data_IF_939814903111
#
_entry.id   IF_939814903111
#
_cell.length_a   1.000
_cell.length_b   1.000
_cell.length_c   1.000
_cell.angle_alpha   90.00
_cell.angle_beta   90.00
_cell.angle_gamma   90.00
#
_symmetry.space_group_name_H-M   'P 1'
#
loop_
_entity.id
_entity.type
_entity.pdbx_description
1 polymer ?
#
# COMPACT_ATOMS: atom_id res chain seq x y z
N UNK A 1 -36.78 13.13 -36.03
CA UNK A 1 -35.84 13.37 -35.39
C UNK A 1 -35.75 13.36 -33.64
N UNK A 2 -37.09 13.87 -33.22
CA UNK A 2 -37.04 13.38 -31.46
C UNK A 2 -37.27 11.86 -31.03
N UNK A 3 -37.86 11.15 -31.78
CA UNK A 3 -37.87 9.49 -31.24
C UNK A 3 -36.86 9.01 -31.21
N UNK A 4 -35.71 9.85 -31.58
CA UNK A 4 -34.50 8.99 -31.79
C UNK A 4 -33.85 9.33 -30.28
N UNK A 5 -33.96 10.09 -29.64
CA UNK A 5 -33.76 10.37 -28.17
C UNK A 5 -33.79 9.54 -27.24
N UNK A 6 -35.05 8.88 -27.23
CA UNK A 6 -35.83 8.12 -25.87
C UNK A 6 -34.67 6.60 -26.06
N UNK A 7 -33.96 6.33 -27.07
CA UNK A 7 -33.01 5.57 -27.55
C UNK A 7 -31.28 5.36 -25.87
N UNK A 8 -31.23 6.86 -25.84
CA UNK A 8 -30.14 7.37 -25.23
C UNK A 8 -30.19 6.77 -23.67
N UNK A 9 -29.60 5.79 -23.27
CA UNK A 9 -29.73 5.29 -21.68
C UNK A 9 -28.58 6.48 -20.65
N UNK A 10 -27.92 6.70 -21.23
CA UNK A 10 -27.26 8.27 -20.69
C UNK A 10 -28.22 9.63 -20.40
N UNK A 11 -28.71 9.42 -19.18
CA UNK A 11 -29.49 11.06 -18.89
C UNK A 11 -28.66 12.34 -19.43
N UNK A 12 -27.72 11.68 -19.46
CA UNK A 12 -26.71 13.26 -19.48
C UNK A 12 -25.90 13.96 -21.05
N UNK A 13 -26.45 12.83 -21.14
CA UNK A 13 -25.65 13.09 -23.46
C UNK A 13 -27.40 13.19 -23.87
N UNK A 14 -28.79 12.51 -23.67
CA UNK A 14 -29.29 12.45 -23.88
C UNK A 14 -29.87 13.69 -23.08
N UNK A 15 -29.85 14.42 -22.50
CA UNK A 15 -30.77 16.47 -22.28
C UNK A 15 -29.41 17.21 -22.99
N UNK A 16 -28.20 16.74 -23.20
CA UNK A 16 -27.20 17.64 -24.40
C UNK A 16 -27.72 17.98 -25.33
N UNK A 17 -27.76 16.56 -26.12
CA UNK A 17 -28.63 16.53 -27.46
C UNK A 17 -30.01 16.63 -27.71
N UNK A 18 -30.76 16.88 -26.96
CA UNK A 18 -32.17 17.33 -26.99
C UNK A 18 -32.31 18.82 -27.10
N UNK A 19 -31.07 19.61 -26.21
CA UNK A 19 -31.04 21.11 -26.09
C UNK A 19 -30.16 21.52 -27.50
N UNK A 20 -29.53 20.62 -27.61
CA UNK A 20 -28.82 21.10 -28.91
C UNK A 20 -29.42 21.20 -30.33
N UNK A 21 -30.45 20.10 -30.56
CA UNK A 21 -31.87 19.88 -31.21
C UNK A 21 -32.79 21.13 -31.23
N UNK A 22 -33.55 21.40 -30.00
CA UNK A 22 -34.10 22.49 -29.37
C UNK A 22 -33.64 24.16 -30.51
N UNK A 23 -31.86 23.98 -29.84
CA UNK A 23 -31.56 25.27 -30.06
C UNK A 23 -31.10 25.39 -31.91
N UNK A 24 -31.10 24.54 -32.63
CA UNK A 24 -31.03 24.89 -33.91
C UNK A 24 -32.66 25.17 -34.77
N UNK A 25 -33.26 24.38 -34.25
CA UNK A 25 -35.01 24.99 -35.02
C UNK A 25 -35.18 26.22 -34.71
N UNK A 26 -35.20 26.79 -33.69
CA UNK A 26 -34.91 28.57 -32.53
C UNK A 26 -34.27 29.23 -33.56
N UNK A 27 -32.92 29.20 -34.01
CA UNK A 27 -31.82 29.94 -34.42
C UNK A 27 -32.55 30.07 -36.31
N UNK A 28 -32.92 28.37 -36.90
CA UNK A 28 -33.49 28.45 -37.97
C UNK A 28 -34.51 29.42 -38.56
N UNK A 29 -35.56 29.39 -37.80
CA UNK A 29 -37.20 30.39 -37.85
C UNK A 29 -36.73 31.84 -37.47
N UNK A 30 -35.36 32.41 -36.68
CA UNK A 30 -35.42 33.95 -36.74
C UNK A 30 -34.51 34.24 -38.45
N UNK A 31 -33.39 33.23 -38.26
CA UNK A 31 -32.50 33.45 -39.42
C UNK A 31 -33.97 33.28 -40.83
N UNK A 32 -34.65 32.71 -41.00
CA UNK A 32 -35.74 33.32 -42.36
C UNK A 32 -37.00 34.32 -42.13
N UNK A 33 -36.55 34.59 -41.02
CA UNK A 33 -37.87 36.33 -40.37
C UNK A 33 -36.76 36.95 -40.95
N UNK A 34 -35.63 37.31 -40.57
CA UNK A 34 -34.33 38.45 -41.42
C UNK A 34 -33.68 38.43 -42.52
N UNK A 35 -34.40 37.43 -43.09
CA UNK A 35 -34.57 36.76 -44.89
C UNK A 35 -35.61 37.54 -45.76
N UNK A 36 -36.74 38.15 -45.05
CA UNK A 36 -38.10 38.33 -45.82
C UNK A 36 -37.86 40.00 -45.46
N UNK A 37 -37.94 40.36 -44.27
CA UNK A 37 -37.45 42.41 -44.43
C UNK A 37 -36.62 42.95 -44.70
N UNK A 38 -36.96 43.89 -45.78
CA UNK A 38 -35.80 45.08 -46.02
C UNK A 38 -35.89 45.81 -44.83
N UNK A 39 -34.02 45.92 -44.31
CA UNK A 39 -33.05 46.02 -43.62
C UNK A 39 -32.81 47.84 -43.87
N UNK A 40 -33.91 48.44 -43.39
CA UNK A 40 -33.80 50.25 -43.25
C UNK A 40 -34.30 50.71 -41.82
N UNK A 41 -35.04 49.93 -40.93
CA UNK A 41 -35.52 50.00 -40.02
C UNK A 41 -34.84 49.77 -38.69
N UNK A 42 -33.62 50.50 -37.66
CA UNK A 42 -33.15 50.05 -37.08
C UNK A 42 -33.46 49.64 -35.90
N UNK A 43 -35.40 49.56 -35.50
CA UNK A 43 -36.09 49.39 -34.62
C UNK A 43 -35.95 47.30 -34.75
N UNK A 44 -36.81 46.96 -35.96
CA UNK A 44 -36.52 45.80 -36.39
C UNK A 44 -35.59 45.17 -35.82
N UNK A 45 -34.23 45.24 -36.14
CA UNK A 45 -33.15 44.78 -35.93
C UNK A 45 -32.96 44.31 -34.62
N UNK A 46 -32.84 45.34 -33.60
CA UNK A 46 -33.09 45.63 -32.01
C UNK A 46 -34.42 44.69 -31.54
N UNK A 47 -35.17 44.68 -32.28
CA UNK A 47 -36.35 43.58 -31.82
C UNK A 47 -36.20 42.17 -31.83
N UNK A 48 -35.45 41.58 -33.31
CA UNK A 48 -35.33 40.58 -33.31
C UNK A 48 -33.69 39.99 -32.75
N UNK A 49 -32.88 40.85 -32.45
CA UNK A 49 -31.78 40.56 -31.93
C UNK A 49 -32.18 40.16 -29.84
N UNK A 50 -33.28 41.19 -29.65
CA UNK A 50 -33.59 40.83 -28.18
C UNK A 50 -34.58 39.66 -28.50
N UNK A 51 -34.87 39.35 -29.50
CA UNK A 51 -36.12 38.47 -29.52
C UNK A 51 -35.03 36.94 -29.19
N UNK A 52 -34.13 36.82 -30.27
CA UNK A 52 -32.90 35.73 -30.03
C UNK A 52 -32.59 35.42 -29.13
N UNK A 53 -32.40 37.28 -27.80
CA UNK A 53 -31.27 36.66 -26.79
C UNK A 53 -32.52 36.10 -25.61
N UNK A 54 -33.80 36.65 -25.92
CA UNK A 54 -34.72 36.02 -25.00
C UNK A 54 -35.23 34.33 -25.10
N UNK A 55 -34.94 34.20 -26.46
CA UNK A 55 -35.36 32.53 -26.61
C UNK A 55 -34.69 31.51 -25.81
N UNK A 56 -33.15 31.90 -25.55
CA UNK A 56 -32.39 31.58 -24.86
C UNK A 56 -32.68 31.46 -23.37
N UNK A 57 -33.32 31.81 -23.16
CA UNK A 57 -33.87 31.74 -21.87
C UNK A 57 -35.06 31.25 -20.95
N UNK A 58 -35.90 30.77 -21.97
CA UNK A 58 -37.06 30.04 -21.90
C UNK A 58 -37.18 28.85 -22.02
N UNK A 59 -36.33 28.13 -22.81
CA UNK A 59 -36.11 26.80 -22.55
C UNK A 59 -35.76 25.77 -21.35
N UNK A 60 -35.30 26.37 -20.13
CA UNK A 60 -35.06 25.96 -19.03
C UNK A 60 -35.93 25.72 -18.01
N UNK A 61 -37.10 26.72 -17.92
CA UNK A 61 -38.19 26.40 -17.04
C UNK A 61 -39.56 25.33 -17.39
N UNK A 62 -39.34 25.39 -18.56
CA UNK A 62 -40.79 24.17 -19.37
C UNK A 62 -40.30 22.55 -18.80
N UNK A 63 -39.03 22.51 -18.96
CA UNK A 63 -38.53 20.94 -18.48
C UNK A 63 -38.32 20.47 -16.91
N UNK A 64 -38.70 21.58 -16.31
CA UNK A 64 -38.39 21.62 -14.59
C UNK A 64 -40.01 21.92 -13.70
N UNK A 65 -41.58 21.94 -14.69
CA UNK A 65 -42.45 22.19 -14.23
C UNK A 65 -43.20 20.93 -14.69
N UNK A 66 -42.82 20.50 -15.52
CA UNK A 66 -43.80 19.23 -16.01
C UNK A 66 -42.75 17.49 -14.86
N UNK A 67 -42.00 17.48 -14.51
CA UNK A 67 -41.79 16.07 -13.50
C UNK A 67 -42.09 16.24 -12.26
N UNK A 68 -42.69 17.50 -11.30
CA UNK A 68 -43.12 17.77 -10.48
C UNK A 68 -44.89 17.52 -10.37
N UNK A 69 -45.58 16.47 -10.66
CA UNK A 69 -46.70 15.87 -10.37
C UNK A 69 -46.56 14.30 -10.26
N UNK A 70 -46.83 13.32 -8.77
CA UNK A 70 -46.74 12.42 -8.40
C UNK A 70 -44.85 12.06 -8.44
N UNK A 71 -44.66 11.64 -6.94
CA UNK A 71 -45.40 10.97 -6.43
C UNK A 71 -44.92 10.86 -4.72
N UNK A 72 -45.18 10.69 -3.31
CA UNK A 72 -45.30 10.09 -2.34
C UNK A 72 -45.02 8.93 -1.94
N UNK A 73 -44.37 8.19 -1.29
CA UNK A 73 -43.26 8.22 -0.48
C UNK A 73 -42.31 6.99 -0.24
N UNK A 74 -41.17 7.45 0.20
CA UNK A 74 -40.73 6.59 1.38
C UNK A 74 -38.99 7.21 1.74
N UNK A 75 -39.38 6.96 3.38
CA UNK A 75 -38.07 8.07 3.85
C UNK A 75 -37.05 7.26 4.07
N UNK A 76 -35.80 7.87 4.13
CA UNK A 76 -34.47 7.81 4.62
C UNK A 76 -33.03 8.94 4.57
N UNK A 77 -33.09 9.48 5.56
CA UNK A 77 -32.54 10.79 5.79
C UNK A 77 -30.97 10.40 5.75
N UNK A 78 -29.87 11.44 5.06
CA UNK A 78 -29.10 12.01 5.59
C UNK A 78 -27.98 13.24 4.82
N UNK A 79 -27.01 13.67 5.25
CA UNK A 79 -27.45 15.10 4.88
C UNK A 79 -27.23 15.56 3.76
N UNK A 80 -27.00 16.71 3.07
CA UNK A 80 -26.16 18.01 1.66
C UNK A 80 -24.69 18.02 2.19
N UNK A 81 -24.18 18.49 1.31
CA UNK A 81 -22.87 18.61 1.00
C UNK A 81 -22.94 20.10 -0.11
N UNK A 82 -23.36 21.07 0.10
CA UNK A 82 -23.40 22.53 -1.00
C UNK A 82 -22.26 22.52 -1.52
N UNK A 83 -22.70 22.46 -2.92
CA UNK A 83 -21.31 22.65 -4.03
C UNK A 83 -21.66 24.24 -4.36
N UNK A 84 -20.47 24.96 -3.72
CA UNK A 84 -20.21 26.19 -4.30
C UNK A 84 -19.01 25.74 -5.27
N UNK A 85 -19.55 26.76 -6.68
CA UNK A 85 -18.70 26.53 -7.73
C UNK A 85 -17.89 27.47 -7.79
N UNK A 86 -16.71 26.98 -7.98
CA UNK A 86 -15.40 27.31 -8.00
C UNK A 86 -14.35 27.12 -9.26
N UNK A 87 -15.14 28.01 -10.75
CA UNK A 87 -14.12 28.01 -11.54
C UNK A 87 -12.11 28.97 -11.37
N UNK A 88 -11.93 28.73 -10.01
CA UNK A 88 -10.96 29.40 -9.44
C UNK A 88 -9.51 28.69 -8.65
N UNK A 89 -10.25 27.24 -8.46
CA UNK A 89 -9.21 26.58 -7.75
C UNK A 89 -8.66 24.98 -8.71
N UNK A 90 -7.98 25.87 -9.83
CA UNK A 90 -6.93 25.14 -10.07
C UNK A 90 -5.86 25.39 -9.11
N UNK A 91 -5.37 25.09 -7.88
CA UNK A 91 -4.44 25.65 -7.40
C UNK A 91 -3.13 25.25 -8.89
N UNK A 92 -2.76 26.33 -9.33
CA UNK A 92 -1.63 26.73 -9.55
C UNK A 92 -0.65 25.64 -8.88
N UNK A 93 0.45 24.63 -9.27
CA UNK A 93 1.14 23.38 -8.42
C UNK A 93 1.92 24.04 -7.27
N UNK A 94 1.30 24.56 -6.69
CA UNK A 94 1.73 25.21 -5.33
C UNK A 94 2.68 24.27 -4.73
N UNK A 95 4.24 24.54 -4.35
CA UNK A 95 5.34 23.69 -4.22
C UNK A 95 4.77 22.76 -3.16
N UNK A 96 4.11 21.31 -3.33
CA UNK A 96 3.85 20.33 -2.49
C UNK A 96 5.28 20.30 -1.53
N UNK A 97 4.68 21.24 -0.43
CA UNK A 97 5.59 21.41 0.74
C UNK A 97 5.97 20.23 1.38
N UNK A 98 7.09 20.04 1.30
CA UNK A 98 7.79 18.63 1.87
C UNK A 98 7.95 19.27 3.21
N UNK A 99 8.23 19.01 4.04
CA UNK A 99 8.51 19.06 5.64
C UNK A 99 10.00 18.99 5.64
N UNK A 100 10.42 19.09 6.88
CA UNK A 100 12.41 18.77 6.99
C UNK A 100 12.15 17.59 8.15
N UNK A 101 11.67 17.81 9.39
CA UNK A 101 11.62 16.98 10.58
C UNK A 101 10.25 16.10 11.22
N UNK A 102 9.75 16.25 11.74
CA UNK A 102 8.43 15.62 11.85
C UNK A 102 7.51 16.57 11.56
N UNK A 103 6.47 16.00 10.49
CA UNK A 103 5.11 16.53 11.03
C UNK A 103 4.02 15.45 11.92
N UNK A 104 3.08 16.44 12.30
CA UNK A 104 2.11 15.67 13.08
C UNK A 104 1.22 15.08 11.66
N UNK A 105 0.90 13.59 11.89
CA UNK A 105 -0.45 13.20 11.14
C UNK A 105 -1.77 12.42 11.78
N UNK A 106 -2.77 12.43 11.30
CA UNK A 106 -3.73 11.57 12.40
C UNK A 106 -4.04 10.67 11.54
N UNK A 107 -4.13 9.32 12.45
CA UNK A 107 -5.33 8.13 12.25
C UNK A 107 -6.33 8.48 11.85
N UNK A 108 -6.59 8.36 10.31
CA UNK A 108 -8.49 8.26 10.11
C UNK A 108 -8.83 7.51 10.05
N UNK A 109 -8.31 6.38 9.71
CA UNK A 109 -9.03 4.83 9.54
C UNK A 109 -8.22 3.92 9.56
N UNK A 110 -8.01 2.66 10.23
CA UNK A 110 -7.74 1.58 10.72
C UNK A 110 -8.34 0.23 9.99
N UNK A 111 -7.62 -1.00 9.24
CA UNK A 111 -8.53 -1.57 8.35
C UNK A 111 -7.16 -2.55 8.92
N UNK A 112 -8.26 -4.16 9.27
CA UNK A 112 -7.78 -5.47 9.40
C UNK A 112 -7.46 -5.76 8.03
N UNK A 113 -6.23 -6.20 7.65
CA UNK A 113 -5.72 -6.51 5.73
C UNK A 113 -5.62 -7.90 5.84
N UNK A 114 -5.27 -8.75 7.47
CA UNK A 114 -4.82 -10.08 7.47
C UNK A 114 -4.84 -10.33 9.16
N UNK A 115 -5.11 -11.51 9.38
CA UNK A 115 -4.80 -11.95 10.91
C UNK A 115 -3.67 -11.73 11.49
N UNK A 116 -2.76 -10.96 10.77
CA UNK A 116 -1.16 -10.60 11.35
C UNK A 116 -0.75 -9.24 10.76
N UNK A 117 -1.54 -8.25 9.61
CA UNK A 117 -1.13 -6.86 9.39
C UNK A 117 -2.93 -6.30 9.12
N UNK A 118 -2.06 -4.88 9.81
CA UNK A 118 -3.35 -3.99 9.76
C UNK A 118 -2.46 -2.38 8.75
N UNK A 119 -3.65 -1.96 8.33
CA UNK A 119 -3.43 -0.61 7.93
C UNK A 119 -4.06 0.33 8.59
N UNK A 120 -3.08 1.37 8.11
CA UNK A 120 -3.50 3.02 9.39
C UNK A 120 -3.38 3.82 8.19
N UNK A 121 -4.03 4.50 7.99
CA UNK A 121 -4.44 5.96 7.01
C UNK A 121 -4.17 6.94 8.01
N UNK A 122 -3.20 8.10 7.53
CA UNK A 122 -2.64 9.44 7.58
C UNK A 122 -2.70 10.45 7.23
N UNK A 123 -3.58 11.41 7.60
CA UNK A 123 -3.76 12.37 7.26
C UNK A 123 -3.21 13.80 7.82
N UNK A 124 -2.60 14.35 7.59
CA UNK A 124 -1.86 15.49 8.35
C UNK A 124 -2.75 16.45 9.21
N UNK A 125 -2.19 16.18 10.61
CA UNK A 125 -2.98 16.61 11.54
C UNK A 125 -3.21 18.59 11.53
N UNK A 126 -2.71 19.23 10.46
CA UNK A 126 -2.66 20.97 10.10
C UNK A 126 -3.26 20.83 8.79
N UNK A 127 -4.50 19.79 8.38
CA UNK A 127 -5.08 19.95 7.28
C UNK A 127 -4.53 20.22 5.60
N UNK A 128 -3.09 20.67 5.91
CA UNK A 128 -1.89 20.94 4.73
C UNK A 128 -1.86 19.98 3.57
N UNK A 129 -1.50 20.49 2.77
CA UNK A 129 -1.56 18.99 1.72
C UNK A 129 -0.16 18.13 1.93
N UNK A 130 -0.10 16.89 1.25
CA UNK A 130 1.38 15.94 1.47
C UNK A 130 1.52 16.09 -0.04
N UNK A 131 2.99 15.83 0.12
CA UNK A 131 3.60 15.67 -1.49
C UNK A 131 3.16 14.46 -1.92
N UNK A 132 3.84 13.71 -3.29
CA UNK A 132 3.77 12.46 -3.89
C UNK A 132 4.79 11.96 -3.27
N UNK A 133 5.08 10.76 -3.45
CA UNK A 133 5.91 10.15 -3.67
C UNK A 133 6.15 9.11 -4.79
N UNK A 134 7.76 8.37 -4.41
CA UNK A 134 7.41 6.98 -5.42
C UNK A 134 7.19 6.04 -4.81
N UNK A 135 6.56 5.02 -5.82
CA UNK A 135 6.55 3.86 -5.41
C UNK A 135 7.18 2.82 -5.20
N UNK A 136 7.49 2.58 -3.70
CA UNK A 136 8.58 1.90 -2.65
C UNK A 136 9.07 2.33 -1.77
N UNK A 137 9.15 3.69 -1.42
CA UNK A 137 9.26 5.12 -0.19
C UNK A 137 8.86 4.22 0.94
N UNK A 138 8.87 4.58 2.10
CA UNK A 138 8.49 5.11 3.49
C UNK A 138 8.39 5.74 4.14
N UNK A 139 7.88 5.66 4.95
CA UNK A 139 7.69 6.62 5.98
C UNK A 139 8.80 6.51 7.31
N UNK A 140 9.15 7.57 7.83
CA UNK A 140 9.97 7.00 9.27
C UNK A 140 8.82 7.76 9.77
N UNK A 141 8.06 6.78 11.16
CA UNK A 141 7.51 7.71 12.22
C UNK A 141 7.92 7.21 13.24
N UNK A 142 7.55 8.40 14.21
CA UNK A 142 8.15 8.33 15.69
C UNK A 142 6.87 7.88 16.39
N UNK A 143 7.16 7.03 17.95
CA UNK A 143 6.09 6.59 18.65
C UNK A 143 6.59 6.49 20.29
N UNK A 144 5.84 7.55 20.72
CA UNK A 144 5.83 7.52 22.58
C UNK A 144 5.19 6.54 23.14
N UNK A 145 6.18 5.12 22.96
CA UNK A 145 5.45 4.57 23.51
C UNK A 145 5.60 4.10 25.12
N UNK A 146 4.59 3.45 26.05
CA UNK A 146 4.91 3.85 27.70
C UNK A 146 5.59 2.82 27.95
N UNK A 147 6.38 3.12 29.23
CA UNK A 147 7.69 2.59 29.36
C UNK A 147 8.78 2.27 28.78
N UNK A 148 9.26 2.83 27.57
CA UNK A 148 10.08 3.76 26.87
C UNK A 148 10.66 4.45 27.48
N UNK A 149 12.35 4.71 27.23
CA UNK A 149 12.83 5.80 28.03
C UNK A 149 13.24 6.70 27.00
N UNK A 150 13.18 6.43 25.58
CA UNK A 150 13.25 7.15 23.91
C UNK A 150 11.84 6.92 23.35
N UNK A 151 11.62 7.52 22.85
CA UNK A 151 10.45 7.37 21.56
C UNK A 151 11.08 6.36 20.34
N UNK A 152 10.14 5.36 20.56
CA UNK A 152 10.49 4.18 19.52
C UNK A 152 10.24 4.93 17.84
N UNK A 153 11.61 4.34 16.87
CA UNK A 153 11.49 5.01 15.86
C UNK A 153 11.49 3.97 14.78
N UNK A 154 10.69 3.93 13.81
CA UNK A 154 10.90 2.89 12.93
C UNK A 154 10.50 3.59 11.14
N UNK A 155 10.24 2.58 10.45
CA UNK A 155 9.80 3.22 8.68
C UNK A 155 9.46 2.19 8.73
N UNK A 156 7.93 2.37 7.84
CA UNK A 156 7.23 1.42 6.98
C UNK A 156 7.02 1.85 5.92
N UNK A 157 6.95 0.85 4.86
CA UNK A 157 6.64 1.25 3.37
C UNK A 157 5.40 1.98 3.18
N UNK A 158 5.41 2.73 2.30
CA UNK A 158 3.97 3.43 2.10
C UNK A 158 3.30 2.26 1.19
N UNK A 159 2.31 2.22 1.51
CA UNK A 159 1.25 0.60 0.84
C UNK A 159 0.06 0.61 0.43
N UNK A 160 0.11 2.42 -0.55
CA UNK A 160 -0.37 2.24 -1.51
C UNK A 160 -0.23 3.41 -2.59
N UNK A 161 -0.92 3.82 -3.87
CA UNK A 161 -0.95 4.70 -4.39
C UNK A 161 -2.31 5.42 -5.04
N UNK A 162 -2.14 6.30 -5.07
CA UNK A 162 -3.43 7.20 -5.51
C UNK A 162 -2.59 9.04 -5.66
N UNK A 163 -3.41 9.18 -6.89
CA UNK A 163 -3.20 10.32 -7.55
C UNK A 163 -3.43 11.68 -6.52
N UNK A 164 -5.08 11.59 -5.47
CA UNK A 164 -5.24 12.23 -4.62
C UNK A 164 -4.64 13.01 -3.34
N UNK A 165 -3.70 12.48 -2.80
CA UNK A 165 -2.18 13.19 -2.16
C UNK A 165 -3.56 13.00 -0.62
N UNK A 166 -4.48 12.46 -0.91
CA UNK A 166 -4.93 12.74 0.48
C UNK A 166 -4.99 11.62 1.59
N UNK A 167 -3.75 11.30 1.49
CA UNK A 167 -3.57 10.23 2.67
C UNK A 167 -2.19 9.36 2.40
N UNK A 168 -1.46 9.02 3.89
CA UNK A 168 -0.72 7.87 3.06
C UNK A 168 -0.74 6.96 4.02
N UNK A 169 -1.10 5.60 3.48
CA UNK A 169 -1.52 4.21 4.27
C UNK A 169 -0.14 3.58 4.75
N UNK A 170 0.27 2.96 5.82
CA UNK A 170 1.12 2.14 6.63
C UNK A 170 0.37 1.24 6.70
N UNK A 171 1.30 -0.57 6.56
CA UNK A 171 0.67 -1.09 6.47
C UNK A 171 1.24 -2.15 7.35
N UNK A 172 1.09 -2.83 8.50
CA UNK A 172 2.33 -3.00 9.40
C UNK A 172 1.75 -4.49 10.29
N UNK A 173 2.95 -5.25 10.01
CA UNK A 173 2.61 -6.49 10.82
C UNK A 173 2.89 -6.81 12.52
N UNK A 174 1.85 -7.34 12.81
CA UNK A 174 2.37 -7.92 14.26
C UNK A 174 3.43 -8.45 14.33
N UNK A 175 4.27 -8.34 15.11
CA UNK A 175 5.17 -8.96 15.27
C UNK A 175 5.09 -9.75 16.89
N UNK A 176 4.13 -10.76 17.64
CA UNK A 176 4.30 -11.33 18.66
C UNK A 176 5.15 -11.98 19.22
N UNK A 177 5.40 -12.03 20.58
CA UNK A 177 6.54 -13.36 21.10
C UNK A 177 6.56 -14.46 20.34
N UNK A 178 7.98 -14.81 19.42
CA UNK A 178 7.86 -16.11 18.91
C UNK A 178 7.75 -17.53 20.42
N UNK A 179 6.88 -18.07 19.44
CA UNK A 179 6.60 -19.43 20.30
C UNK A 179 7.23 -20.19 20.65
N UNK A 180 7.84 -20.50 22.09
CA UNK A 180 8.66 -21.16 22.11
C UNK A 180 10.42 -20.79 22.56
N UNK A 181 10.51 -19.31 22.24
CA UNK A 181 11.76 -18.47 22.39
C UNK A 181 11.73 -17.66 23.94
N UNK A 182 12.59 -17.12 23.81
CA UNK A 182 12.60 -16.17 24.75
C UNK A 182 12.56 -14.38 24.27
N UNK A 183 12.72 -14.54 23.20
CA UNK A 183 12.76 -13.41 22.32
C UNK A 183 11.75 -12.58 22.72
N UNK A 184 11.82 -11.40 22.74
CA UNK A 184 10.49 -10.18 23.25
C UNK A 184 9.76 -9.85 22.10
N UNK A 185 8.37 -9.67 21.90
CA UNK A 185 7.96 -9.48 20.86
C UNK A 185 8.16 -7.94 20.51
N UNK A 186 7.50 -7.64 19.24
CA UNK A 186 7.79 -6.03 18.65
C UNK A 186 7.25 -4.75 19.14
N UNK A 187 8.12 -4.47 20.19
CA UNK A 187 7.42 -3.21 21.01
C UNK A 187 6.58 -1.89 20.00
N UNK A 188 7.16 -2.03 18.90
CA UNK A 188 6.28 -0.83 17.63
C UNK A 188 5.23 -1.35 17.09
N UNK A 189 5.10 -2.98 16.31
CA UNK A 189 4.23 -3.09 15.93
C UNK A 189 3.16 -3.63 16.70
N UNK A 190 3.27 -4.59 17.77
CA UNK A 190 2.33 -4.55 19.02
C UNK A 190 1.58 -3.28 19.35
N UNK A 191 2.28 -2.20 19.78
CA UNK A 191 1.81 -0.52 20.21
C UNK A 191 0.95 -0.23 18.94
N UNK A 192 1.25 -0.16 17.91
CA UNK A 192 0.39 0.38 16.48
C UNK A 192 -0.72 -0.43 16.80
N UNK A 193 -1.02 -1.73 16.88
CA UNK A 193 -1.97 -2.46 17.25
C UNK A 193 -3.12 -2.29 17.81
N UNK A 194 -2.50 -2.49 19.09
CA UNK A 194 -2.82 -2.69 20.70
C UNK A 194 -3.50 -1.27 20.86
N UNK A 195 -2.86 -0.11 20.93
CA UNK A 195 -2.69 1.48 21.09
C UNK A 195 -3.28 2.21 20.08
N UNK A 196 -2.34 2.63 19.27
CA UNK A 196 -3.10 3.04 18.14
C UNK A 196 -4.47 2.91 17.66
N UNK A 197 -4.93 3.96 17.83
CA UNK A 197 -6.32 3.98 17.20
C UNK A 197 -6.82 5.18 16.39
N UNK A 198 -8.06 5.11 15.39
CA UNK A 198 -8.78 6.32 15.03
C UNK A 198 -8.68 7.39 15.82
N UNK A 199 -8.21 8.44 15.65
CA UNK A 199 -7.79 10.01 16.25
C UNK A 199 -6.33 10.38 16.67
N UNK A 200 -5.72 8.92 16.85
CA UNK A 200 -4.02 8.92 17.56
C UNK A 200 -3.06 10.00 16.62
N UNK A 201 -2.25 10.50 17.42
CA UNK A 201 -1.34 11.55 16.10
C UNK A 201 -0.30 10.18 16.12
N UNK A 202 0.39 10.86 15.06
CA UNK A 202 1.82 9.67 14.92
C UNK A 202 2.60 10.83 13.95
N UNK A 203 3.78 11.46 15.16
CA UNK A 203 4.71 12.39 14.14
C UNK A 203 5.44 11.53 13.02
N UNK A 204 5.78 11.99 11.88
CA UNK A 204 6.38 11.58 10.59
C UNK A 204 7.46 12.35 10.22
N UNK A 205 8.12 11.71 9.33
CA UNK A 205 9.38 12.60 8.42
C UNK A 205 8.97 11.93 7.21
N UNK A 206 9.12 12.93 5.83
CA UNK A 206 8.95 12.88 4.58
C UNK A 206 9.09 11.51 4.01
N UNK A 207 8.33 11.43 2.70
CA UNK A 207 8.88 9.90 2.20
C UNK A 207 9.93 9.88 1.92
N UNK A 208 10.91 8.33 1.91
CA UNK A 208 12.46 8.38 1.50
C UNK A 208 12.32 7.37 1.09
N UNK A 209 13.89 7.07 0.35
CA UNK A 209 14.64 5.44 0.32
C UNK A 209 14.53 5.53 -1.08
N UNK A 210 15.26 4.49 -1.59
CA UNK A 210 15.82 4.64 -3.01
C UNK A 210 15.40 3.14 -3.24
N UNK A 211 14.62 2.22 -2.72
CA UNK A 211 13.90 0.96 -3.05
C UNK A 211 12.46 1.41 -4.19
N UNK A 212 12.33 1.77 -5.17
CA UNK A 212 11.70 2.55 -6.37
C UNK A 212 11.19 1.87 -7.31
N UNK A 213 10.28 1.92 -7.78
CA UNK A 213 9.87 1.45 -9.37
C UNK A 213 9.38 2.69 -9.85
N UNK A 214 10.44 3.18 -11.03
CA UNK A 214 10.02 4.15 -11.81
C UNK A 214 8.97 3.82 -12.80
N UNK A 215 8.01 4.50 -12.46
CA UNK A 215 6.38 4.09 -13.66
C UNK A 215 6.42 4.34 -15.11
N UNK A 216 7.42 5.02 -15.42
CA UNK A 216 7.74 5.50 -17.10
C UNK A 216 8.75 4.67 -17.69
N UNK A 217 9.53 3.58 -16.92
CA UNK A 217 10.08 2.21 -17.60
C UNK A 217 8.80 1.73 -18.57
N UNK A 218 9.97 1.26 -19.65
CA UNK A 218 9.32 0.07 -20.37
C UNK A 218 9.34 -1.38 -20.50
N UNK A 219 10.71 -1.33 -20.05
CA UNK A 219 11.32 -2.54 -19.15
C UNK A 219 10.74 -3.48 -17.83
N UNK A 220 9.65 -4.59 -18.96
CA UNK A 220 9.25 -5.14 -17.17
C UNK A 220 10.01 -5.16 -15.75
N UNK A 221 8.60 -5.38 -14.79
CA UNK A 221 8.56 -5.49 -13.45
C UNK A 221 8.68 -6.51 -13.00
N UNK A 222 8.89 -7.65 -11.89
CA UNK A 222 8.22 -8.39 -11.47
C UNK A 222 8.70 -7.95 -9.51
N UNK A 223 7.94 -8.14 -8.95
CA UNK A 223 7.20 -7.48 -8.15
C UNK A 223 6.75 -8.89 -7.02
N UNK A 224 8.34 -9.66 -6.10
CA UNK A 224 8.41 -10.59 -5.74
C UNK A 224 8.22 -10.26 -4.14
N UNK A 225 7.65 -10.87 -3.62
CA UNK A 225 7.47 -10.66 -2.19
C UNK A 225 6.71 -11.91 -1.28
N UNK A 226 6.91 -11.98 0.32
CA UNK A 226 6.61 -12.82 0.91
C UNK A 226 6.17 -11.71 2.37
N UNK A 227 5.15 -12.47 3.07
CA UNK A 227 4.24 -11.64 3.85
C UNK A 227 3.93 -10.23 4.24
N UNK A 228 4.45 -9.19 4.92
CA UNK A 228 4.55 -7.95 5.21
C UNK A 228 5.15 -7.05 3.73
N UNK A 229 6.11 -7.74 3.12
CA UNK A 229 6.65 -7.63 1.95
C UNK A 229 5.84 -6.92 0.92
N UNK A 230 4.95 -7.60 0.83
CA UNK A 230 3.54 -6.95 0.42
C UNK A 230 3.82 -5.85 -0.14
N UNK A 231 3.87 -4.89 1.12
CA UNK A 231 3.36 -3.82 1.03
C UNK A 231 4.13 -2.78 0.23
N UNK A 232 5.48 -2.39 -0.20
CA UNK A 232 6.03 -1.90 -1.54
C UNK A 232 5.02 -2.32 -2.83
N UNK A 233 4.79 -3.28 -2.71
CA UNK A 233 4.37 -4.17 -4.02
C UNK A 233 3.57 -3.49 -4.60
N UNK A 234 2.37 -3.64 -3.68
CA UNK A 234 0.66 -3.04 -3.96
C UNK A 234 0.73 -1.55 -4.25
N UNK A 235 1.80 -0.90 -3.83
CA UNK A 235 2.31 0.79 -4.12
C UNK A 235 2.49 0.44 -5.37
N UNK A 236 3.84 -0.15 -5.67
CA UNK A 236 4.25 -0.14 -6.88
C UNK A 236 3.43 -1.02 -8.02
N UNK A 237 2.09 -1.79 -7.57
CA UNK A 237 1.05 -1.93 -9.03
C UNK A 237 0.28 -1.04 -8.92
N UNK A 238 -0.56 -0.35 -8.34
CA UNK A 238 -1.21 0.34 -8.54
C UNK A 238 -0.63 1.97 -8.92
N UNK A 239 0.71 2.09 -8.91
CA UNK A 239 1.29 3.16 -9.28
C UNK A 239 1.78 3.23 -11.19
N UNK A 240 2.00 1.67 -11.28
CA UNK A 240 1.89 1.06 -12.56
C UNK A 240 0.86 1.10 -13.12
N UNK A 241 -0.33 0.84 -12.51
CA UNK A 241 -1.45 0.86 -13.16
C UNK A 241 -2.00 2.02 -13.51
N UNK A 242 -1.38 3.16 -12.79
CA UNK A 242 -2.37 4.49 -12.85
C UNK A 242 -1.33 5.15 -13.67
N UNK A 243 0.39 4.88 -13.81
CA UNK A 243 0.91 5.80 -14.58
C UNK A 243 1.49 5.64 -15.88
N UNK A 244 1.36 4.15 -16.12
CA UNK A 244 1.57 3.35 -17.32
C UNK A 244 1.34 2.07 -17.37
N UNK A 245 -0.31 2.17 -17.32
CA UNK A 245 -0.50 0.88 -17.83
C UNK A 245 -0.24 -0.48 -18.42
N UNK A 246 0.82 0.17 -19.79
CA UNK A 246 0.86 -0.73 -20.62
C UNK A 246 2.25 -1.40 -20.61
N UNK A 247 3.13 -1.13 -19.37
CA UNK A 247 3.66 -1.73 -18.50
C UNK A 247 3.70 -3.00 -18.51
N UNK A 248 4.36 -4.58 -18.84
CA UNK A 248 4.04 -5.55 -18.00
C UNK A 248 4.88 -6.03 -16.75
N UNK A 249 3.75 -5.51 -15.65
CA UNK A 249 4.28 -6.52 -14.27
C UNK A 249 3.55 -7.83 -14.07
N UNK A 250 4.62 -8.27 -13.28
CA UNK A 250 4.78 -9.75 -12.54
C UNK A 250 4.42 -9.48 -10.69
N UNK A 251 3.07 -9.71 -10.29
CA UNK A 251 3.11 -9.21 -8.90
C UNK A 251 3.08 -11.21 -8.35
N UNK A 252 4.49 -11.27 -7.95
CA UNK A 252 4.33 -12.94 -7.34
C UNK A 252 4.46 -12.55 -5.85
N UNK A 253 3.40 -13.03 -5.05
CA UNK A 253 3.05 -13.34 -3.63
C UNK A 253 3.14 -14.40 -3.15
N UNK A 254 4.01 -14.58 -1.84
CA UNK A 254 4.24 -16.10 -0.92
C UNK A 254 3.65 -15.87 0.29
N UNK A 255 2.63 -16.30 0.36
CA UNK A 255 1.77 -16.02 1.94
C UNK A 255 1.89 -17.74 2.17
N UNK A 256 1.29 -17.82 3.84
CA UNK A 256 1.44 -19.13 4.31
C UNK A 256 0.20 -20.26 4.35
N UNK A 257 -0.97 -19.02 3.91
CA UNK A 257 -2.36 -19.70 3.54
C UNK A 257 -3.87 -18.55 3.54
N UNK A 258 -4.74 -18.30 3.48
CA UNK A 258 -5.35 -17.16 3.45
C UNK A 258 -5.60 -16.53 4.47
N UNK A 259 -5.87 -16.89 5.45
CA UNK A 259 -5.55 -15.64 6.49
C UNK A 259 -4.65 -14.81 7.05
N UNK A 260 -3.44 -15.41 6.29
CA UNK A 260 -2.43 -14.39 6.67
C UNK A 260 -2.09 -13.50 5.14
N UNK A 261 -3.05 -13.63 4.36
CA UNK A 261 -2.83 -12.78 2.80
C UNK A 261 -3.76 -11.87 2.91
N UNK A 262 -2.75 -10.84 3.20
CA UNK A 262 -3.22 -9.26 2.72
C UNK A 262 -3.20 -8.92 1.46
N UNK A 263 -4.43 -8.03 1.55
CA UNK A 263 -4.88 -7.25 0.13
C UNK A 263 -4.86 -8.19 -1.26
N UNK A 264 -5.54 -9.62 -0.76
CA UNK A 264 -5.71 -10.36 -2.10
C UNK A 264 -6.92 -9.87 -2.72
N UNK A 265 -7.99 -8.97 -2.30
CA UNK A 265 -8.77 -8.64 -3.13
C UNK A 265 -8.87 -7.55 -3.46
N UNK A 266 -7.78 -6.66 -3.06
CA UNK A 266 -7.13 -5.19 -3.46
C UNK A 266 -6.22 -5.55 -4.60
N UNK A 267 -5.45 -7.22 -4.40
CA UNK A 267 -4.26 -7.05 -5.75
C UNK A 267 -5.31 -7.44 -6.70
N UNK A 268 -6.36 -8.50 -6.99
CA UNK A 268 -7.66 -9.06 -7.67
C UNK A 268 -8.05 -7.54 -8.50
N UNK A 269 -8.63 -6.59 -7.46
CA UNK A 269 -9.17 -5.43 -8.36
C UNK A 269 -8.50 -4.65 -8.86
N UNK A 270 -6.88 -4.35 -9.19
CA UNK A 270 -5.77 -4.09 -9.49
C UNK A 270 -6.02 -4.53 -11.07
N UNK A 271 -5.62 -6.40 -10.85
CA UNK A 271 -5.32 -7.11 -11.94
C UNK A 271 -6.68 -6.75 -12.97
N UNK A 272 -7.98 -6.72 -12.38
CA UNK A 272 -8.82 -6.79 -12.96
C UNK A 272 -9.07 -5.33 -14.25
N UNK A 273 -8.24 -4.21 -13.62
CA UNK A 273 -8.47 -3.35 -14.18
C UNK A 273 -6.90 -3.08 -15.10
N UNK A 274 -6.23 -3.70 -15.13
CA UNK A 274 -4.68 -3.95 -15.75
C UNK A 274 -4.32 -4.71 -16.49
N UNK A 275 -4.81 -5.41 -17.57
CA UNK A 275 -4.81 -6.97 -18.07
C UNK A 275 -2.87 -6.71 -18.28
N UNK A 276 -1.98 -5.78 -17.99
CA UNK A 276 -0.64 -5.75 -18.16
C UNK A 276 -0.15 -6.29 -17.11
N UNK A 277 -1.39 -6.74 -15.61
CA UNK A 277 -0.62 -6.90 -14.58
C UNK A 277 -0.80 -8.66 -14.08
N UNK A 278 0.08 -9.23 -14.31
CA UNK A 278 -0.08 -10.67 -14.21
C UNK A 278 0.19 -10.95 -13.06
N UNK A 279 -0.77 -11.32 -11.93
CA UNK A 279 -0.57 -12.05 -10.26
C UNK A 279 -0.70 -13.59 -10.57
N UNK A 280 0.76 -13.83 -9.92
CA UNK A 280 0.95 -15.29 -9.02
C UNK A 280 0.84 -15.23 -7.68
N UNK A 281 -0.23 -16.33 -7.07
CA UNK A 281 0.46 -16.27 -5.61
C UNK A 281 0.23 -17.85 -5.48
N UNK A 282 1.85 -17.71 -4.49
CA UNK A 282 1.96 -19.35 -4.24
C UNK A 282 1.34 -19.09 -2.35
N UNK A 283 1.09 -20.31 -2.19
CA UNK A 283 0.45 -20.90 -0.24
C UNK A 283 1.72 -21.96 -0.52
N UNK A 284 2.58 -21.40 0.69
CA UNK A 284 3.33 -22.81 1.37
C UNK A 284 2.77 -23.66 1.82
N UNK A 285 1.34 -23.57 3.11
CA UNK A 285 0.71 -24.59 3.71
C UNK A 285 -0.71 -23.94 3.24
N UNK A 286 -1.57 -24.05 2.76
CA UNK A 286 -2.87 -23.95 1.99
C UNK A 286 -3.53 -24.42 2.91
N UNK A 287 -5.28 -23.94 3.15
CA UNK A 287 -6.04 -24.74 4.52
C UNK A 287 -7.36 -24.87 3.37
N UNK A 288 -8.11 -25.76 4.17
CA UNK A 288 -9.74 -26.20 2.70
C UNK A 288 -10.64 -25.12 2.23
N UNK A 289 -10.12 -24.04 3.00
CA UNK A 289 -10.68 -22.44 2.58
C UNK A 289 -10.25 -21.52 1.98
N UNK A 290 -8.95 -22.27 1.02
CA UNK A 290 -8.09 -21.41 0.09
C UNK A 290 -8.18 -21.80 -1.27
N UNK A 291 -8.87 -23.42 -1.10
CA UNK A 291 -8.94 -23.58 -2.81
C UNK A 291 -9.38 -22.76 -3.33
N UNK A 292 -8.82 -22.63 -4.89
CA UNK A 292 -9.26 -21.35 -5.46
C UNK A 292 -8.82 -19.69 -5.19
N UNK A 293 -8.17 -19.76 -4.29
CA UNK A 293 -7.20 -18.03 -3.75
C UNK A 293 -5.62 -18.88 -3.98
N UNK A 294 -5.62 -19.39 -4.40
CA UNK A 294 -3.86 -19.46 -4.26
C UNK A 294 -3.76 -20.32 -6.08
N UNK A 295 -2.51 -19.88 -6.68
CA UNK A 295 -1.84 -20.62 -7.76
C UNK A 295 -1.13 -21.47 -7.83
N UNK A 296 -0.97 -21.72 -6.70
CA UNK A 296 0.35 -22.77 -6.72
C UNK A 296 0.66 -22.88 -5.29
N UNK A 297 0.72 -24.41 -4.77
CA UNK A 297 1.64 -24.78 -3.44
C UNK A 297 3.42 -24.57 -3.60
N UNK A 298 3.71 -24.37 -2.19
CA UNK A 298 4.88 -24.33 -2.12
C UNK A 298 5.72 -22.81 -1.92
N UNK A 299 6.78 -22.56 -2.05
CA UNK A 299 6.93 -21.03 -1.85
C UNK A 299 7.57 -20.60 -3.14
N UNK A 300 7.67 -19.28 -2.75
CA UNK A 300 7.88 -18.46 -4.35
C UNK A 300 9.33 -18.45 -4.74
N UNK A 301 9.92 -18.90 -5.29
CA UNK A 301 11.60 -19.41 -5.37
C UNK A 301 11.89 -18.98 -7.01
N UNK A 302 12.88 -19.02 -7.34
CA UNK A 302 13.45 -18.43 -8.38
C UNK A 302 13.10 -19.44 -10.10
N UNK A 303 12.68 -21.00 -9.64
CA UNK A 303 11.89 -21.50 -10.71
C UNK A 303 11.20 -21.15 -11.40
N UNK A 304 10.29 -20.81 -10.01
CA UNK A 304 8.80 -20.34 -10.34
C UNK A 304 9.23 -19.26 -10.77
N UNK A 305 9.99 -18.56 -10.53
CA UNK A 305 9.90 -16.77 -11.66
C UNK A 305 10.13 -16.99 -12.68
N UNK A 306 11.33 -17.96 -12.99
CA UNK A 306 11.37 -18.51 -14.33
C UNK A 306 10.55 -18.73 -15.34
N UNK A 307 9.40 -19.74 -14.44
CA UNK A 307 8.39 -20.07 -15.36
C UNK A 307 7.62 -19.51 -16.41
N UNK A 308 7.15 -17.85 -15.08
CA UNK A 308 6.30 -17.39 -15.28
C UNK A 308 6.54 -16.34 -16.15
N UNK A 309 8.37 -15.54 -16.12
CA UNK A 309 8.99 -14.72 -16.81
C UNK A 309 10.13 -15.12 -17.39
N UNK A 310 9.51 -15.08 -18.88
CA UNK A 310 10.87 -15.50 -19.96
C UNK A 310 11.22 -14.55 -20.79
N UNK A 311 11.27 -13.46 -19.61
CA UNK A 311 11.79 -11.85 -20.33
C UNK A 311 12.57 -10.92 -19.38
N UNK A 312 13.86 -10.09 -20.42
CA UNK A 312 14.39 -9.45 -19.62
C UNK A 312 13.33 -8.09 -18.35
N UNK A 313 13.79 -7.88 -17.37
CA UNK A 313 12.84 -7.87 -16.08
C UNK A 313 14.05 -6.89 -15.15
N UNK A 314 13.34 -6.01 -14.75
CA UNK A 314 13.43 -5.18 -13.07
C UNK A 314 12.84 -5.98 -12.32
N UNK A 315 13.52 -6.99 -11.39
CA UNK A 315 13.40 -7.50 -9.94
C UNK A 315 13.30 -6.70 -8.73
N UNK A 316 12.40 -6.74 -8.38
CA UNK A 316 11.74 -5.86 -6.97
C UNK A 316 11.49 -7.20 -6.01
N UNK A 317 12.58 -7.07 -4.60
CA UNK A 317 12.76 -8.04 -3.59
C UNK A 317 12.37 -7.41 -2.30
N UNK A 318 10.97 -8.10 -1.54
CA UNK A 318 10.82 -7.20 -0.81
C UNK A 318 9.99 -8.88 0.43
N UNK A 319 10.88 -9.22 1.70
CA UNK A 319 10.54 -10.14 2.73
C UNK A 319 11.26 -10.49 3.91
N UNK A 320 11.17 -11.99 3.95
CA UNK A 320 12.20 -11.98 5.05
C UNK A 320 13.77 -12.21 4.26
N UNK A 321 14.70 -11.80 5.31
CA UNK A 321 16.16 -11.74 4.83
C UNK A 321 16.32 -13.33 4.06
N UNK A 322 16.14 -14.43 4.54
CA UNK A 322 16.38 -15.84 4.10
C UNK A 322 15.47 -15.95 2.41
N UNK A 323 14.59 -15.33 2.61
CA UNK A 323 13.63 -15.52 1.21
C UNK A 323 14.19 -14.58 0.18
N UNK A 324 14.67 -13.29 0.40
CA UNK A 324 15.20 -12.26 -0.42
C UNK A 324 16.75 -13.08 -0.95
N UNK A 325 17.70 -13.48 0.00
CA UNK A 325 18.70 -13.66 0.05
C UNK A 325 18.83 -15.14 -1.23
N UNK A 326 17.74 -16.27 -1.27
CA UNK A 326 17.33 -17.12 -1.85
C UNK A 326 17.26 -16.94 -3.06
N UNK A 327 16.66 -15.87 -3.26
CA UNK A 327 15.70 -15.45 -4.94
C UNK A 327 17.35 -14.69 -5.57
N UNK A 328 18.15 -13.46 -4.59
CA UNK A 328 19.09 -13.13 -5.32
C UNK A 328 19.78 -13.77 -5.64
N UNK A 329 20.15 -14.90 -4.88
CA UNK A 329 21.20 -16.26 -5.51
C UNK A 329 20.82 -16.96 -6.70
N UNK A 330 19.51 -17.07 -7.11
CA UNK A 330 19.13 -18.25 -8.00
C UNK A 330 18.87 -17.16 -9.00
N UNK A 331 18.48 -15.71 -8.98
CA UNK A 331 18.50 -14.75 -10.12
C UNK A 331 19.43 -14.37 -10.66
N UNK A 332 20.90 -14.67 -9.94
CA UNK A 332 22.27 -14.23 -10.32
C UNK A 332 22.48 -15.56 -10.77
N UNK A 333 22.37 -17.00 -10.26
CA UNK A 333 22.88 -18.18 -11.06
C UNK A 333 21.75 -18.26 -12.30
N UNK A 334 20.48 -17.79 -12.60
CA UNK A 334 19.80 -17.78 -14.13
C UNK A 334 20.45 -16.61 -14.70
N UNK A 335 21.49 -15.61 -14.47
CA UNK A 335 22.29 -14.67 -15.24
C UNK A 335 21.68 -13.84 -15.42
N UNK A 336 20.61 -12.94 -14.60
CA UNK A 336 20.07 -11.91 -14.22
C UNK A 336 21.08 -10.98 -13.66
N UNK A 337 20.95 -9.82 -14.26
CA UNK A 337 22.28 -9.06 -14.09
C UNK A 337 22.05 -8.46 -12.52
N UNK A 338 22.75 -7.98 -11.54
CA UNK A 338 23.07 -7.66 -10.04
C UNK A 338 22.02 -6.05 -10.51
N UNK A 339 22.25 -5.39 -11.53
CA UNK A 339 22.04 -3.81 -11.68
C UNK A 339 20.36 -4.12 -12.00
N UNK A 340 19.50 -4.75 -12.33
CA UNK A 340 18.20 -5.03 -12.52
C UNK A 340 17.29 -5.81 -10.65
N UNK A 341 18.51 -6.23 -9.91
CA UNK A 341 17.64 -6.96 -8.99
C UNK A 341 17.61 -5.91 -7.82
N UNK A 342 16.70 -5.52 -7.29
CA UNK A 342 16.37 -4.23 -6.22
C UNK A 342 16.25 -4.76 -5.00
N UNK A 343 16.73 -4.98 -3.90
CA UNK A 343 16.48 -5.69 -2.37
C UNK A 343 15.91 -4.40 -1.31
N UNK A 344 14.48 -4.54 -1.05
CA UNK A 344 14.13 -3.51 0.58
C UNK A 344 14.92 -4.11 1.72
N UNK A 345 15.86 -3.84 1.63
CA UNK A 345 16.26 -4.02 3.28
C UNK A 345 15.60 -3.36 4.50
N UNK A 346 14.73 -4.37 5.30
CA UNK A 346 14.68 -3.69 6.55
C UNK A 346 15.52 -3.26 7.26
N UNK A 347 16.06 -2.00 7.46
CA UNK A 347 16.89 -1.24 8.32
C UNK A 347 17.14 -1.89 10.00
N UNK A 348 18.69 -2.58 9.77
CA UNK A 348 19.14 -3.57 10.97
C UNK A 348 18.02 -2.78 12.01
N UNK A 349 17.29 -3.91 12.86
CA UNK A 349 17.81 -3.28 14.46
C UNK A 349 18.87 -3.51 14.98
N UNK A 350 19.39 -2.10 15.33
CA UNK A 350 20.57 -1.77 15.97
C UNK A 350 21.19 -2.87 16.64
N UNK A 351 22.31 -3.83 15.99
CA UNK A 351 23.23 -4.28 16.73
C UNK A 351 23.78 -3.65 18.56
N UNK A 352 22.30 -4.24 18.95
CA UNK A 352 22.98 -4.04 20.74
C UNK A 352 23.82 -5.06 20.60
N UNK A 353 25.22 -4.60 21.74
CA UNK A 353 26.63 -5.13 21.11
C UNK A 353 26.11 -6.54 21.98
N UNK A 354 26.38 -7.72 21.42
CA UNK A 354 26.58 -8.82 21.81
C UNK A 354 27.45 -9.15 20.85
N UNK A 355 29.16 -9.01 22.02
CA UNK A 355 30.11 -9.99 20.99
C UNK A 355 29.52 -11.03 20.75
N UNK A 356 30.22 -11.92 19.51
CA UNK A 356 30.25 -13.78 19.89
C UNK A 356 30.32 -14.36 20.61
N UNK A 357 29.77 -15.10 21.26
CA UNK A 357 30.17 -15.57 22.83
C UNK A 357 30.89 -16.70 21.81
N UNK A 358 32.73 -16.97 22.45
CA UNK A 358 33.00 -18.03 21.47
C UNK A 358 32.28 -19.32 21.98
N UNK A 359 32.07 -20.31 20.10
CA UNK A 359 31.29 -21.17 20.34
C UNK A 359 32.06 -22.21 20.98
N UNK A 360 31.17 -22.84 21.76
CA UNK A 360 31.62 -24.10 22.74
C UNK A 360 32.07 -24.83 21.43
N UNK A 361 33.68 -25.39 21.67
CA UNK A 361 34.02 -26.61 21.05
C UNK A 361 33.29 -27.73 20.97
N UNK A 362 33.09 -28.27 19.62
CA UNK A 362 32.40 -29.34 19.43
C UNK A 362 32.80 -30.90 20.42
N UNK A 363 32.22 -31.58 21.02
CA UNK A 363 32.67 -32.83 21.94
C UNK A 363 33.51 -33.42 21.28
N UNK A 364 34.54 -33.45 20.68
CA UNK A 364 35.62 -34.20 20.02
C UNK A 364 36.80 -33.84 19.90
N UNK A 365 37.38 -33.55 20.94
CA UNK A 365 38.56 -32.84 21.57
C UNK A 365 39.21 -32.31 22.65
N UNK A 366 39.04 -33.83 23.52
CA UNK A 366 39.59 -33.29 25.28
C UNK A 366 39.87 -34.63 25.62
N UNK A 367 40.89 -34.90 24.87
CA UNK A 367 41.95 -35.84 26.10
C UNK A 367 43.07 -35.05 26.82
N UNK A 368 42.76 -35.99 27.98
CA UNK A 368 43.97 -35.89 28.97
C UNK A 368 43.81 -34.38 29.37
N UNK A 369 42.83 -34.07 30.96
CA UNK A 369 43.57 -34.22 32.73
C UNK A 369 42.72 -34.27 33.63
N UNK A 370 41.88 -35.20 34.39
CA UNK A 370 41.44 -35.27 35.34
C UNK A 370 41.56 -36.41 36.31
N UNK A 371 42.01 -35.13 37.52
CA UNK A 371 42.40 -35.15 38.91
C UNK A 371 40.67 -35.15 39.39
N UNK A 372 40.41 -36.22 39.86
CA UNK A 372 39.09 -36.47 40.48
C UNK A 372 39.46 -36.00 42.19
N UNK A 373 39.12 -34.81 42.60
CA UNK A 373 38.61 -34.73 44.59
C UNK A 373 37.27 -34.80 44.52
N UNK A 374 37.15 -35.50 44.95
CA UNK A 374 35.51 -35.69 45.85
C UNK A 374 35.41 -35.16 47.22
N UNK A 375 34.68 -34.29 47.25
CA UNK A 375 34.55 -33.84 48.86
C UNK A 375 33.68 -35.20 49.51
N UNK A 376 34.25 -34.94 50.91
CA UNK A 376 33.68 -35.94 51.95
C UNK A 376 32.38 -35.38 52.18
N UNK A 377 31.51 -36.19 52.56
CA UNK A 377 29.94 -35.70 53.08
C UNK A 377 29.82 -36.67 54.03
N UNK A 378 30.33 -36.26 54.80
CA UNK A 378 29.93 -36.62 56.58
C UNK A 378 29.42 -35.14 57.42
N UNK A 379 28.98 -35.70 58.22
CA UNK A 379 28.37 -34.37 59.15
C UNK A 379 28.76 -33.50 60.01
N UNK A 380 28.91 -32.11 59.62
CA UNK A 380 30.07 -30.97 60.26
C UNK A 380 29.04 -30.41 61.24
N UNK A 381 30.38 -30.37 62.28
CA UNK A 381 29.82 -29.13 63.43
C UNK A 381 30.35 -28.02 63.04
N UNK A 382 30.21 -26.61 63.45
CA UNK A 382 30.57 -25.51 63.23
C UNK A 382 31.60 -25.36 64.19
N UNK A 383 32.54 -24.80 62.62
CA UNK A 383 34.01 -24.67 63.27
C UNK A 383 34.97 -25.36 62.16
N UNK A 384 34.89 -26.32 61.16
CA UNK A 384 36.21 -26.71 60.65
C UNK A 384 36.48 -26.61 59.14
N UNK A 385 37.24 -25.99 59.14
CA UNK A 385 38.21 -26.10 57.65
C UNK A 385 38.34 -27.25 56.64
N UNK A 386 37.70 -27.40 55.36
CA UNK A 386 37.75 -28.95 55.09
C UNK A 386 39.30 -28.70 54.19
N UNK A 387 40.37 -29.98 54.55
CA UNK A 387 41.07 -30.61 53.54
C UNK A 387 40.49 -31.67 52.45
N UNK A 388 41.25 -31.48 51.56
CA UNK A 388 40.49 -32.80 50.05
C UNK A 388 41.87 -33.39 49.90
N UNK A 389 41.89 -35.03 49.36
CA UNK A 389 43.19 -35.68 49.40
C UNK A 389 42.72 -36.33 48.15
N UNK A 390 43.86 -36.33 47.22
CA UNK A 390 44.05 -36.72 45.51
C UNK A 390 45.08 -37.77 45.49
N UNK A 391 44.29 -38.88 44.87
CA UNK A 391 45.01 -39.96 44.12
C UNK A 391 45.06 -39.72 42.60
N UNK A 392 46.29 -40.63 42.14
CA UNK A 392 46.37 -40.19 40.51
C UNK A 392 46.35 -41.70 40.27
N UNK A 393 45.74 -41.81 39.03
CA UNK A 393 45.33 -43.43 38.73
C UNK A 393 46.28 -43.17 37.11
N UNK A 394 46.95 -44.31 36.73
CA UNK A 394 47.59 -44.49 35.19
C UNK A 394 47.09 -44.82 33.95
N UNK A 395 47.64 -44.72 32.97
CA UNK A 395 46.97 -44.10 31.77
C UNK A 395 47.46 -45.44 30.93
N UNK A 396 45.86 -45.56 30.16
CA UNK A 396 46.16 -46.40 29.06
C UNK A 396 45.70 -45.96 27.54
N UNK A 397 46.50 -46.66 26.81
CA UNK A 397 46.21 -45.70 25.14
C UNK A 397 45.25 -46.19 24.86
N UNK A 398 44.39 -45.92 24.02
CA UNK A 398 44.05 -46.55 22.60
C UNK A 398 44.12 -44.98 22.13
#
# INVERSE_FOLDING_TARGET
MLASLGKIQNSFVRSLTAAATVGSAITMAAAIGLGVTNAKENAAYRAALYSALAGTGCGAIFGLVYSARGSQPSTQTQPERQTLSIDGLRPAAGERQTWKDWRNFVVIRKVKESEEITSFYLQPEDGGAIPNFQPGQFLTIKLDIPGQPRPVIRTYSLSDYAESGAYYRLSIKREPMPVGTNFMPGIASNFMHDRVQVGSIIPAKPPSGKFVLDPQKSLPAVLISNGVGITPMISMAKAATLLNPHRPIWFVHGAREGRFHAFRDEVATIAQQNPNLHVHVAYSRPQPPDTGHYHSTGYVDTDLIRSLVQQDAEYFLCGSPAFMQSLREGLKAAGVPDSQVFLKHSLRASRWGLKPEPSLPTPMEQAIDRKLCLPNLGKRQPGDRAMAVCWNLPKRTI
#
